data_IF_264059494773
#
_entry.id   IF_264059494773
#
_cell.length_a   1.000
_cell.length_b   1.000
_cell.length_c   1.000
_cell.angle_alpha   90.00
_cell.angle_beta   90.00
_cell.angle_gamma   90.00
#
_symmetry.space_group_name_H-M   'P 1'
#
loop_
_entity.id
_entity.type
_entity.pdbx_description
1 polymer ?
#
# COMPACT_ATOMS: atom_id res chain seq x y z
N UNK A 1 14.45 -3.95 26.45
CA UNK A 1 12.79 -4.13 26.39
C UNK A 1 12.40 -4.97 26.21
N UNK A 2 11.47 -5.67 27.03
CA UNK A 2 10.82 -7.27 27.03
C UNK A 2 9.85 -7.14 25.62
N UNK A 3 9.32 -8.13 25.44
CA UNK A 3 9.02 -8.34 24.16
C UNK A 3 7.38 -7.67 23.91
N UNK A 4 6.84 -7.76 24.98
CA UNK A 4 5.53 -6.92 25.40
C UNK A 4 5.49 -5.73 25.73
N UNK A 5 6.76 -5.08 25.99
CA UNK A 5 7.00 -3.52 25.80
C UNK A 5 7.32 -2.88 24.42
N UNK A 6 7.48 -3.46 23.80
CA UNK A 6 8.14 -3.23 22.25
C UNK A 6 6.69 -3.05 21.33
N UNK A 7 5.77 -4.11 21.97
CA UNK A 7 4.60 -4.05 20.82
C UNK A 7 3.35 -3.33 21.94
N UNK A 8 3.08 -3.36 22.66
CA UNK A 8 3.21 -2.36 23.44
C UNK A 8 2.75 -0.62 22.97
N UNK A 9 4.26 0.00 22.62
CA UNK A 9 4.62 0.97 22.39
C UNK A 9 4.36 1.30 20.86
N UNK A 10 4.60 0.14 20.23
CA UNK A 10 4.08 0.52 18.70
C UNK A 10 2.69 0.46 18.14
N UNK A 11 1.68 -0.62 19.31
CA UNK A 11 0.51 -0.29 19.38
C UNK A 11 0.58 1.36 19.54
N UNK A 12 0.80 1.52 20.65
CA UNK A 12 0.38 3.11 21.42
C UNK A 12 0.48 3.87 20.08
N UNK A 13 1.79 4.33 19.26
CA UNK A 13 2.02 4.85 17.76
C UNK A 13 1.14 5.00 17.19
N UNK A 14 0.29 3.36 16.63
CA UNK A 14 -0.58 3.73 15.57
C UNK A 14 -1.81 4.20 16.11
N UNK A 15 -2.27 3.78 17.19
CA UNK A 15 -3.28 4.39 17.89
C UNK A 15 -3.79 5.74 17.93
N UNK A 16 -2.65 6.68 18.46
CA UNK A 16 -2.12 8.10 18.39
C UNK A 16 -2.62 8.52 16.95
N UNK A 17 -1.47 8.18 16.09
CA UNK A 17 -2.08 8.25 14.65
C UNK A 17 -2.99 8.36 14.26
N UNK A 18 -3.70 7.32 14.57
CA UNK A 18 -4.74 6.69 13.77
C UNK A 18 -5.68 7.93 14.05
N UNK A 19 -5.79 8.35 15.52
CA UNK A 19 -7.14 9.03 16.51
C UNK A 19 -6.59 10.75 15.89
N UNK A 20 -5.16 11.01 15.35
CA UNK A 20 -5.28 12.56 15.01
C UNK A 20 -5.39 12.66 14.07
N UNK A 21 -5.20 11.44 13.10
CA UNK A 21 -5.43 11.64 11.51
C UNK A 21 -7.07 11.87 11.20
N UNK A 22 -7.82 10.70 12.54
CA UNK A 22 -9.22 11.02 11.79
C UNK A 22 -9.93 12.49 12.39
N UNK A 23 -9.42 12.93 14.00
CA UNK A 23 -9.51 14.53 13.83
C UNK A 23 -9.63 15.56 13.29
N UNK A 24 -7.85 15.48 12.17
CA UNK A 24 -7.01 16.24 11.77
C UNK A 24 -8.60 16.36 10.31
N UNK A 25 -8.50 15.01 9.49
CA UNK A 25 -9.91 14.78 8.77
C UNK A 25 -11.00 15.86 8.77
N UNK A 26 -11.63 15.54 9.99
CA UNK A 26 -13.14 16.17 10.78
C UNK A 26 -12.52 17.87 11.04
N UNK A 27 -11.43 18.35 10.88
CA UNK A 27 -11.37 19.36 11.67
C UNK A 27 -10.80 20.30 10.08
N UNK A 28 -10.10 19.72 9.05
CA UNK A 28 -10.28 20.32 7.50
C UNK A 28 -11.82 20.15 6.86
N UNK A 29 -12.29 19.08 7.00
CA UNK A 29 -13.36 19.55 6.36
C UNK A 29 -14.29 20.57 6.97
N UNK A 30 -14.35 20.52 8.49
CA UNK A 30 -15.10 21.43 8.64
C UNK A 30 -14.51 22.42 8.89
N UNK A 31 -13.31 23.02 8.65
CA UNK A 31 -12.62 24.22 8.36
C UNK A 31 -12.45 25.04 6.72
N UNK A 32 -12.85 23.39 5.70
CA UNK A 32 -12.75 23.88 4.63
C UNK A 32 -14.23 24.58 3.98
N UNK A 33 -15.26 24.10 4.63
CA UNK A 33 -16.78 24.27 4.74
C UNK A 33 -17.22 25.66 4.97
N UNK A 34 -16.94 25.63 5.99
CA UNK A 34 -17.26 26.78 7.07
C UNK A 34 -15.90 28.23 6.94
N UNK A 35 -14.59 27.81 6.72
CA UNK A 35 -13.94 28.72 6.01
C UNK A 35 -14.01 29.10 4.69
N UNK A 36 -14.78 28.31 3.89
CA UNK A 36 -15.01 28.70 2.27
C UNK A 36 -13.65 28.71 1.97
N UNK A 37 -12.94 27.67 1.94
CA UNK A 37 -11.82 27.18 1.08
C UNK A 37 -12.19 26.42 0.57
N UNK A 38 -12.11 26.04 -0.80
CA UNK A 38 -11.59 24.35 -1.86
C UNK A 38 -10.47 23.55 -1.24
N UNK A 39 -9.38 24.23 -1.21
CA UNK A 39 -8.00 23.87 -0.97
C UNK A 39 -7.81 23.05 0.69
N UNK A 40 -8.58 24.10 1.61
CA UNK A 40 -8.81 23.05 2.92
C UNK A 40 -9.44 21.98 2.98
N UNK A 41 -10.87 22.33 2.00
CA UNK A 41 -11.58 21.04 2.13
C UNK A 41 -10.95 20.23 0.70
N UNK A 42 -10.61 20.22 -0.16
CA UNK A 42 -9.83 19.05 -0.84
C UNK A 42 -8.34 18.39 0.36
N UNK A 43 -7.74 19.25 0.65
CA UNK A 43 -6.61 18.30 1.60
C UNK A 43 -7.53 17.71 2.71
N UNK A 44 -8.74 17.97 2.84
CA UNK A 44 -9.88 16.92 4.06
C UNK A 44 -10.52 15.83 3.52
N UNK A 45 -10.88 15.96 2.06
CA UNK A 45 -11.30 15.19 1.77
C UNK A 45 -10.18 13.86 0.89
N UNK A 46 -8.46 14.57 0.68
CA UNK A 46 -7.44 13.43 0.74
C UNK A 46 -7.49 12.33 2.10
N UNK A 47 -7.47 12.98 3.41
CA UNK A 47 -7.45 12.49 4.47
C UNK A 47 -8.72 11.33 4.83
N UNK A 48 -9.56 11.90 4.11
CA UNK A 48 -11.05 10.53 4.29
C UNK A 48 -11.13 9.51 3.15
N UNK A 49 -10.21 10.07 2.10
CA UNK A 49 -9.56 8.53 1.56
C UNK A 49 -8.50 7.85 1.73
N UNK A 50 -7.56 8.70 2.61
CA UNK A 50 -7.19 7.71 3.17
C UNK A 50 -7.61 6.19 4.59
N UNK A 51 -8.37 7.56 5.11
CA UNK A 51 -9.35 6.94 6.47
C UNK A 51 -9.95 5.65 5.90
N UNK A 52 -10.49 5.77 4.80
CA UNK A 52 -11.52 4.74 4.15
C UNK A 52 -10.49 3.97 3.94
N UNK A 53 -9.44 3.59 2.81
CA UNK A 53 -9.10 2.78 2.34
C UNK A 53 -8.18 2.13 4.10
N UNK A 54 -7.72 2.85 4.73
CA UNK A 54 -7.29 2.13 6.01
C UNK A 54 -8.32 0.88 6.21
N UNK A 55 -9.46 1.32 6.78
CA UNK A 55 -10.56 0.55 7.12
C UNK A 55 -11.23 -0.63 5.94
N UNK A 56 -10.94 -0.14 4.89
CA UNK A 56 -11.22 -1.38 3.74
C UNK A 56 -10.03 -2.13 3.55
N UNK A 57 -8.83 -1.39 3.82
CA UNK A 57 -7.87 -2.95 4.13
C UNK A 57 -7.88 -3.66 5.16
N UNK A 58 -8.57 -2.99 6.50
CA UNK A 58 -8.69 -4.21 7.11
C UNK A 58 -10.11 -5.05 7.40
N UNK A 59 -11.35 -4.44 6.45
CA UNK A 59 -11.72 -6.07 5.96
C UNK A 59 -11.89 -6.52 4.83
N UNK A 60 -11.16 -6.38 3.99
CA UNK A 60 -10.15 -6.83 3.24
C UNK A 60 -10.02 -8.20 3.53
N UNK A 61 -8.60 -7.80 4.44
CA UNK A 61 -7.85 -8.63 5.88
C UNK A 61 -8.70 -9.57 6.49
N UNK A 62 -9.61 -9.20 6.85
CA UNK A 62 -10.57 -10.14 7.87
C UNK A 62 -11.11 -11.14 6.45
N UNK A 63 -11.90 -11.31 5.87
CA UNK A 63 -12.33 -11.67 4.42
C UNK A 63 -11.17 -12.64 4.00
N UNK A 64 -10.21 -12.37 3.37
CA UNK A 64 -8.90 -12.98 3.15
C UNK A 64 -8.10 -13.78 4.11
N UNK A 65 -8.74 -13.65 5.55
CA UNK A 65 -8.45 -14.57 5.92
C UNK A 65 -9.25 -15.97 6.47
N UNK A 66 -10.71 -15.86 5.54
CA UNK A 66 -11.19 -17.17 5.23
C UNK A 66 -10.46 -18.35 4.99
N UNK A 67 -10.25 -19.50 5.06
CA UNK A 67 -9.39 -20.27 5.03
C UNK A 67 -10.10 -21.28 3.63
N UNK A 68 -9.43 -22.15 2.77
CA UNK A 68 -9.89 -22.69 1.24
C UNK A 68 -11.39 -23.05 1.90
N UNK A 69 -12.11 -23.17 0.71
CA UNK A 69 -13.37 -23.72 0.54
C UNK A 69 -13.27 -24.16 -0.73
N UNK A 70 -14.73 -24.85 -1.32
CA UNK A 70 -14.95 -25.64 -1.89
C UNK A 70 -15.41 -24.62 -3.52
N UNK A 71 -15.22 -23.48 -3.53
CA UNK A 71 -15.46 -22.25 -4.48
C UNK A 71 -14.40 -21.86 -4.68
N UNK A 72 -13.53 -21.66 -3.72
CA UNK A 72 -11.96 -20.71 -3.56
C UNK A 72 -11.10 -21.73 -3.01
N UNK A 73 -10.53 -22.85 -3.80
CA UNK A 73 -9.40 -24.00 -3.54
C UNK A 73 -7.85 -22.76 -3.40
N UNK A 74 -7.51 -21.54 -4.10
CA UNK A 74 -6.49 -21.25 -3.78
C UNK A 74 -6.97 -20.09 -2.63
N UNK A 75 -8.08 -19.81 -1.78
CA UNK A 75 -8.50 -18.94 -1.32
C UNK A 75 -9.08 -17.63 -1.30
N UNK A 76 -8.86 -16.89 -0.53
CA UNK A 76 -9.97 -15.82 -0.55
C UNK A 76 -9.03 -14.48 -0.81
N UNK A 77 -7.66 -14.61 -0.67
CA UNK A 77 -6.35 -13.84 -0.56
C UNK A 77 -6.62 -12.42 -1.82
N UNK A 78 -7.05 -12.82 -3.18
CA UNK A 78 -7.67 -11.80 -4.71
C UNK A 78 -8.84 -10.92 -3.59
N UNK A 79 -9.12 -11.14 -2.64
CA UNK A 79 -10.76 -10.39 -2.55
C UNK A 79 -10.14 -8.96 -1.86
N UNK A 80 -8.77 -8.63 -1.15
CA UNK A 80 -7.71 -7.74 -1.06
C UNK A 80 -7.79 -7.07 -2.12
N UNK A 81 -6.89 -7.07 -3.54
CA UNK A 81 -6.55 -6.61 -4.35
C UNK A 81 -8.15 -6.09 -4.88
N UNK A 82 -9.24 -6.67 -4.92
CA UNK A 82 -10.53 -6.17 -5.62
C UNK A 82 -10.95 -5.11 -4.98
N UNK A 83 -11.09 -5.23 -3.48
CA UNK A 83 -11.50 -4.01 -2.70
C UNK A 83 -10.54 -3.02 -2.99
N UNK A 84 -9.02 -3.25 -2.65
CA UNK A 84 -8.16 -1.97 -3.10
C UNK A 84 -9.04 -1.27 -4.57
N UNK A 85 -8.69 -1.85 -5.51
CA UNK A 85 -9.45 -1.95 -7.01
C UNK A 85 -10.89 -0.69 -6.74
N UNK A 86 -11.70 -1.57 -6.06
CA UNK A 86 -12.66 -0.53 -5.75
C UNK A 86 -12.95 0.77 -5.09
N UNK A 87 -11.70 0.77 -4.38
CA UNK A 87 -11.54 1.93 -3.56
C UNK A 87 -10.78 3.12 -4.36
N UNK A 88 -10.01 2.55 -5.07
CA UNK A 88 -9.15 3.39 -5.78
C UNK A 88 -10.01 3.74 -7.10
N UNK A 89 -11.33 3.56 -7.60
CA UNK A 89 -11.94 3.94 -8.42
C UNK A 89 -12.31 5.11 -7.90
N UNK A 90 -13.29 5.03 -6.55
CA UNK A 90 -13.93 5.65 -6.03
C UNK A 90 -12.90 7.04 -5.16
N UNK A 91 -11.54 6.77 -5.24
CA UNK A 91 -10.69 8.12 -4.82
C UNK A 91 -10.30 8.63 -5.97
N UNK A 92 -10.72 7.79 -7.43
CA UNK A 92 -10.41 8.66 -8.72
C UNK A 92 -11.41 9.94 -9.20
N UNK A 93 -13.12 8.96 -8.46
CA UNK A 93 -13.87 9.74 -8.79
C UNK A 93 -13.66 10.99 -8.20
N UNK A 94 -13.33 11.03 -6.59
CA UNK A 94 -13.44 12.41 -5.71
C UNK A 94 -12.38 13.22 -6.50
N UNK A 95 -10.80 12.60 -7.17
CA UNK A 95 -10.26 13.84 -7.12
C UNK A 95 -10.92 14.41 -8.36
N UNK A 96 -11.36 13.80 -9.33
CA UNK A 96 -12.15 14.13 -10.47
C UNK A 96 -13.12 15.57 -10.27
N UNK A 97 -13.85 14.91 -8.91
CA UNK A 97 -15.12 15.95 -8.44
C UNK A 97 -14.47 17.16 -8.15
N UNK A 98 -13.44 17.34 -7.28
CA UNK A 98 -12.75 18.02 -6.62
C UNK A 98 -11.54 19.11 -7.77
N UNK A 99 -11.28 18.32 -8.77
CA UNK A 99 -10.88 18.91 -9.78
C UNK A 99 -11.43 19.71 -10.68
N UNK A 100 -12.81 19.08 -10.91
CA UNK A 100 -13.91 19.94 -12.04
C UNK A 100 -14.17 21.10 -11.04
N UNK A 101 -14.80 20.73 -9.72
CA UNK A 101 -15.38 22.26 -8.78
C UNK A 101 -14.20 23.51 -9.03
N UNK A 102 -12.46 23.08 -8.92
CA UNK A 102 -11.56 24.03 -8.85
C UNK A 102 -11.39 24.55 -10.36
N UNK A 103 -11.83 23.91 -11.30
CA UNK A 103 -11.97 24.70 -12.53
C UNK A 103 -12.79 25.23 -12.87
N UNK A 104 -14.05 24.42 -12.14
CA UNK A 104 -15.67 25.54 -12.07
C UNK A 104 -15.09 27.22 -12.00
N UNK A 105 -14.47 26.99 -10.62
CA UNK A 105 -14.19 28.27 -9.86
C UNK A 105 -13.28 29.14 -10.67
N UNK A 106 -12.23 28.72 -11.23
CA UNK A 106 -11.64 29.26 -11.81
C UNK A 106 -11.66 29.84 -13.20
N UNK A 107 -13.07 29.05 -14.32
CA UNK A 107 -13.58 29.99 -14.99
C UNK A 107 -14.33 31.03 -15.03
N UNK A 108 -15.28 30.39 -13.59
CA UNK A 108 -16.52 31.68 -13.22
C UNK A 108 -15.83 33.17 -12.72
N UNK A 109 -14.64 33.03 -12.58
CA UNK A 109 -13.98 34.45 -12.14
C UNK A 109 -14.59 34.89 -10.23
N UNK A 110 -15.28 33.87 -9.90
CA UNK A 110 -16.11 34.22 -7.99
C UNK A 110 -15.06 33.42 -7.22
N UNK A 111 -14.40 34.16 -6.64
CA UNK A 111 -13.08 33.76 -5.81
C UNK A 111 -13.81 33.84 -4.19
N UNK A 112 -14.30 32.83 -3.78
CA UNK A 112 -14.40 33.17 -2.18
C UNK A 112 -13.56 33.60 -1.69
N UNK A 113 -13.42 34.06 -0.52
CA UNK A 113 -12.24 34.64 0.17
C UNK A 113 -11.91 33.73 0.90
N UNK A 114 -11.22 32.91 1.26
CA UNK A 114 -11.23 31.99 2.62
C UNK A 114 -10.85 32.60 4.02
N UNK A 115 -11.61 32.23 5.22
CA UNK A 115 -11.68 32.81 6.66
C UNK A 115 -10.56 32.27 6.81
N UNK A 116 -10.42 32.92 8.53
CA UNK A 116 -8.86 32.72 9.08
C UNK A 116 -8.68 31.46 9.46
N UNK A 117 -10.40 30.49 9.86
CA UNK A 117 -10.17 29.44 10.27
C UNK A 117 -9.11 28.09 8.96
N UNK A 118 -9.81 28.16 7.71
CA UNK A 118 -8.83 27.30 7.02
C UNK A 118 -7.46 27.88 7.33
N UNK A 119 -7.11 28.78 6.94
CA UNK A 119 -5.30 29.34 7.25
C UNK A 119 -4.82 28.51 8.37
N UNK A 120 -5.65 28.26 9.94
CA UNK A 120 -5.20 28.09 10.62
C UNK A 120 -5.45 26.79 10.77
N UNK A 121 -6.34 25.68 10.13
CA UNK A 121 -6.26 24.54 10.09
C UNK A 121 -5.25 24.01 9.47
N UNK A 122 -4.66 24.51 8.03
CA UNK A 122 -3.67 24.11 7.40
C UNK A 122 -2.48 23.76 8.15
N UNK A 123 -2.42 25.30 8.61
CA UNK A 123 -1.19 24.92 9.91
C UNK A 123 -0.91 24.41 10.60
N UNK A 124 -2.35 24.33 11.26
CA UNK A 124 -2.63 23.37 12.09
C UNK A 124 -1.85 21.76 11.78
N UNK A 125 -2.31 21.77 10.90
CA UNK A 125 -2.12 20.45 10.39
C UNK A 125 -0.96 20.08 10.24
N UNK A 126 -0.04 20.82 9.25
CA UNK A 126 1.15 20.63 9.15
C UNK A 126 1.76 20.63 10.50
N UNK A 127 1.51 21.29 11.54
CA UNK A 127 2.84 21.05 12.66
C UNK A 127 2.15 19.65 13.29
N UNK A 128 0.94 18.84 13.58
CA UNK A 128 0.23 17.73 13.85
C UNK A 128 1.43 17.05 13.47
N UNK A 129 0.76 16.75 11.55
CA UNK A 129 1.66 15.61 11.04
C UNK A 129 3.00 15.88 11.15
N UNK A 130 4.13 16.78 11.29
CA UNK A 130 5.35 16.82 11.89
C UNK A 130 5.71 16.49 12.97
N UNK A 131 4.89 16.24 14.34
CA UNK A 131 4.67 16.29 15.17
C UNK A 131 4.88 14.23 15.11
N UNK A 132 3.69 14.02 14.79
CA UNK A 132 3.76 12.70 14.25
C UNK A 132 4.94 12.06 13.61
N UNK A 133 5.32 12.79 12.34
CA UNK A 133 6.56 12.07 11.80
C UNK A 133 7.84 11.84 12.51
N UNK A 134 8.12 13.33 13.32
CA UNK A 134 8.88 13.06 14.51
C UNK A 134 9.09 11.87 15.80
N UNK A 135 7.47 11.78 15.80
CA UNK A 135 7.27 10.76 17.09
C UNK A 135 7.20 9.61 16.35
N UNK A 136 6.89 9.29 15.18
CA UNK A 136 6.86 7.74 14.50
C UNK A 136 8.33 7.19 14.05
N UNK A 137 8.72 8.46 13.30
CA UNK A 137 10.38 8.05 13.15
C UNK A 137 11.11 7.84 14.40
N UNK A 138 10.87 8.39 15.50
CA UNK A 138 12.00 8.09 16.69
C UNK A 138 11.45 6.81 17.61
N UNK A 139 9.99 5.99 17.71
CA UNK A 139 9.73 4.94 17.93
C UNK A 139 9.76 3.75 17.31
N UNK A 140 9.97 3.83 15.55
CA UNK A 140 10.04 3.14 14.52
C UNK A 140 11.68 2.83 14.49
N UNK A 141 12.86 3.76 14.80
CA UNK A 141 13.79 3.45 14.36
C UNK A 141 14.21 2.72 15.75
N UNK A 142 13.89 3.67 17.11
CA UNK A 142 14.01 2.35 18.69
C UNK A 142 13.20 0.85 18.61
N UNK A 143 12.68 0.73 17.57
CA UNK A 143 11.99 -0.37 18.12
C UNK A 143 12.70 -1.38 16.76
N UNK A 144 13.33 -0.76 15.78
CA UNK A 144 13.39 -1.46 14.22
C UNK A 144 12.47 -2.08 13.39
N UNK A 145 11.03 -0.90 13.44
CA UNK A 145 10.56 -1.57 13.00
C UNK A 145 9.77 -0.92 11.23
N UNK A 146 9.70 -1.88 10.67
CA UNK A 146 9.42 -1.13 8.83
C UNK A 146 8.63 -0.36 8.72
N UNK A 147 7.40 -1.17 9.61
CA UNK A 147 5.75 -0.87 9.76
C UNK A 147 5.93 0.93 10.47
N UNK A 148 6.41 0.82 11.22
CA UNK A 148 6.60 2.32 11.79
C UNK A 148 7.20 3.39 11.20
N UNK A 149 8.15 2.91 10.30
CA UNK A 149 8.95 3.63 9.15
C UNK A 149 8.45 4.11 8.26
N UNK A 150 7.77 3.52 7.79
CA UNK A 150 6.16 3.44 7.13
C UNK A 150 5.39 4.38 7.11
N UNK A 151 4.77 4.06 8.13
CA UNK A 151 3.94 4.90 8.62
C UNK A 151 4.66 6.77 8.95
N UNK A 152 5.51 6.91 9.48
CA UNK A 152 6.34 7.77 9.56
C UNK A 152 6.62 8.41 8.05
N UNK A 153 6.77 7.97 7.30
CA UNK A 153 7.26 8.29 5.94
C UNK A 153 5.74 9.01 4.76
N UNK A 154 4.51 7.80 5.62
CA UNK A 154 3.14 8.74 4.86
C UNK A 154 2.63 9.73 6.18
N UNK A 155 3.37 10.13 7.43
CA UNK A 155 2.66 11.46 7.86
C UNK A 155 4.11 12.20 7.35
N UNK A 156 5.19 12.31 6.66
CA UNK A 156 5.82 13.18 6.13
C UNK A 156 5.23 13.65 4.78
N UNK A 157 4.40 13.12 3.94
CA UNK A 157 3.98 12.93 2.92
C UNK A 157 2.80 13.93 2.90
N UNK A 158 1.69 13.68 3.50
CA UNK A 158 0.99 14.52 4.27
C UNK A 158 1.48 15.82 4.56
N UNK A 159 2.04 15.92 5.52
CA UNK A 159 2.86 17.13 5.53
C UNK A 159 2.93 18.10 4.79
N UNK A 160 3.71 17.74 3.72
CA UNK A 160 4.19 18.25 2.39
C UNK A 160 3.04 18.56 1.84
N UNK A 161 2.34 17.96 1.46
CA UNK A 161 1.29 18.21 0.62
C UNK A 161 -0.01 19.39 1.75
N UNK A 162 -0.02 18.84 2.82
CA UNK A 162 -0.92 20.34 3.42
C UNK A 162 0.34 21.63 3.35
N UNK A 163 1.30 21.42 3.32
CA UNK A 163 2.00 22.71 2.96
C UNK A 163 1.44 23.30 1.83
N UNK A 164 1.39 22.74 0.38
CA UNK A 164 0.85 22.94 -0.83
C UNK A 164 -0.28 24.04 -0.37
N UNK A 165 -1.59 23.10 0.39
CA UNK A 165 -2.71 23.81 0.79
C UNK A 165 -2.81 25.08 1.78
N UNK A 166 -1.60 25.38 2.59
CA UNK A 166 -1.33 26.17 3.11
C UNK A 166 -1.01 27.51 2.84
N UNK A 167 -0.02 27.34 1.26
CA UNK A 167 0.37 28.26 0.77
C UNK A 167 -0.62 29.29 -0.08
N UNK A 168 -1.87 27.70 -0.65
CA UNK A 168 -2.80 28.62 -1.89
C UNK A 168 -3.68 29.40 -0.42
N UNK A 169 -3.96 28.73 0.24
CA UNK A 169 -5.01 29.41 1.28
C UNK A 169 -4.92 30.54 1.64
N UNK A 170 -3.44 30.69 2.01
CA UNK A 170 -2.78 31.72 2.71
C UNK A 170 -2.76 32.87 2.09
N UNK A 171 -2.35 32.75 -0.01
CA UNK A 171 -2.44 33.72 -0.62
C UNK A 171 -3.66 33.97 -0.81
N UNK A 172 -4.56 33.63 -1.12
CA UNK A 172 -6.03 33.57 -1.10
C UNK A 172 -6.33 34.78 -0.02
N UNK A 173 -5.97 34.35 1.27
CA UNK A 173 -6.58 35.54 2.39
C UNK A 173 -5.81 36.43 2.37
N UNK A 174 -4.77 36.35 1.93
CA UNK A 174 -4.30 37.94 1.59
C UNK A 174 -4.71 38.97 0.57
N UNK A 175 -4.93 38.47 -0.11
CA UNK A 175 -6.34 39.12 -1.64
C UNK A 175 -5.54 38.24 -3.16
N UNK A 176 -4.98 36.95 -3.41
CA UNK A 176 -4.90 36.97 -4.13
C UNK A 176 -5.90 35.80 -4.36
N UNK A 177 -7.18 35.76 -4.53
CA UNK A 177 -7.87 34.32 -4.00
C UNK A 177 -8.06 33.72 -4.34
N UNK A 178 -7.46 34.02 -5.84
CA UNK A 178 -7.61 32.85 -7.35
C UNK A 178 -6.28 31.49 -7.12
N UNK A 179 -5.72 31.62 -5.66
CA UNK A 179 -5.00 30.55 -5.35
C UNK A 179 -5.43 29.18 -4.61
N UNK A 180 -6.17 29.55 -4.13
CA UNK A 180 -7.19 28.68 -3.27
C UNK A 180 -8.01 27.29 -4.17
N UNK A 181 -8.44 27.75 -5.03
CA UNK A 181 -8.68 26.52 -6.12
C UNK A 181 -7.86 26.21 -7.11
N UNK A 182 -6.47 27.21 -7.14
CA UNK A 182 -5.53 26.69 -7.71
C UNK A 182 -4.63 25.69 -6.95
N UNK A 183 -4.65 25.64 -5.60
CA UNK A 183 -4.10 24.65 -4.39
C UNK A 183 -5.40 23.40 -4.49
N UNK A 184 -6.34 23.62 -4.64
CA UNK A 184 -7.34 22.46 -4.86
C UNK A 184 -7.03 21.78 -5.73
N UNK A 185 -6.84 22.20 -7.09
CA UNK A 185 -6.19 21.73 -7.89
C UNK A 185 -5.38 20.75 -8.45
N UNK A 186 -4.26 21.51 -7.51
CA UNK A 186 -2.66 20.70 -7.35
C UNK A 186 -3.34 19.70 -6.50
N UNK A 187 -3.86 19.64 -5.29
CA UNK A 187 -4.28 18.75 -4.24
C UNK A 187 -5.39 17.70 -5.41
N UNK A 188 -6.10 18.03 -5.80
CA UNK A 188 -6.83 16.73 -6.66
C UNK A 188 -5.84 15.44 -7.47
N UNK A 189 -5.10 16.44 -8.01
CA UNK A 189 -3.84 15.69 -8.77
C UNK A 189 -3.25 14.60 -7.85
N UNK A 190 -2.63 15.16 -6.69
CA UNK A 190 -2.13 14.17 -5.34
C UNK A 190 -3.12 13.11 -5.47
N UNK A 191 -4.49 13.65 -5.16
CA UNK A 191 -4.98 12.22 -4.74
C UNK A 191 -5.41 11.69 -6.20
N UNK A 192 -5.46 11.57 -7.58
CA UNK A 192 -5.75 11.20 -8.34
C UNK A 192 -4.02 10.29 -8.43
N UNK A 193 -2.81 10.73 -7.81
CA UNK A 193 -1.80 9.53 -8.21
C UNK A 193 -2.50 8.54 -7.40
N UNK A 194 -2.50 9.06 -6.03
CA UNK A 194 -2.56 7.96 -5.13
C UNK A 194 -3.99 6.35 -5.32
N UNK A 195 -4.91 7.21 -6.28
CA UNK A 195 -5.93 6.57 -6.89
C UNK A 195 -5.39 5.66 -7.49
N UNK A 196 -4.37 6.03 -8.80
CA UNK A 196 -4.13 5.52 -9.93
C UNK A 196 -2.55 4.76 -9.35
N UNK A 197 -2.01 4.90 -8.26
CA UNK A 197 -0.80 3.68 -7.52
C UNK A 197 -2.02 2.66 -7.43
N UNK A 198 -2.78 2.97 -6.23
CA UNK A 198 -3.30 1.55 -5.54
C UNK A 198 -3.97 1.14 -6.65
N UNK A 199 -4.76 1.74 -7.75
CA UNK A 199 -5.26 0.70 -8.62
C UNK A 199 -4.38 -0.11 -9.62
N UNK A 200 -3.29 0.50 -10.00
CA UNK A 200 -2.19 -0.01 -10.70
C UNK A 200 -1.38 -1.25 -9.74
N UNK A 201 -1.46 -1.29 -8.48
CA UNK A 201 -0.56 -2.32 -7.62
C UNK A 201 -1.91 -3.40 -7.44
N UNK A 202 -2.79 -2.82 -7.56
CA UNK A 202 -3.95 -4.21 -7.27
C UNK A 202 -4.30 -4.90 -8.64
N UNK A 203 -4.12 -4.10 -9.22
CA UNK A 203 -4.83 -4.90 -10.86
C UNK A 203 -3.29 -5.77 -11.15
N UNK A 204 -2.36 -5.05 -11.06
CA UNK A 204 -0.97 -5.86 -11.58
C UNK A 204 -0.67 -7.12 -10.05
N UNK A 205 -1.21 -7.08 -9.13
CA UNK A 205 -1.32 -8.24 -7.72
C UNK A 205 -2.66 -9.24 -8.64
N UNK A 206 -3.74 -8.61 -8.77
CA UNK A 206 -5.06 -9.13 -9.56
C UNK A 206 -4.86 -10.00 -10.86
N UNK A 207 -4.16 -9.72 -11.70
CA UNK A 207 -3.52 -10.11 -13.05
C UNK A 207 -2.17 -11.50 -12.72
N UNK A 208 -1.88 -11.53 -11.63
CA UNK A 208 -0.64 -12.17 -11.01
C UNK A 208 0.28 -12.03 -11.59
N UNK A 209 0.81 -10.73 -11.47
CA UNK A 209 2.37 -9.98 -11.31
C UNK A 209 2.87 -10.33 -10.37
N UNK A 210 4.36 -10.71 -11.63
CA UNK A 210 5.66 -10.82 -10.87
C UNK A 210 5.80 -10.16 -9.60
N UNK A 211 6.19 -10.83 -7.86
CA UNK A 211 6.57 -10.27 -7.02
C UNK A 211 8.37 -9.04 -7.28
N UNK A 212 8.64 -8.67 -6.26
CA UNK A 212 9.76 -8.41 -6.29
C UNK A 212 11.45 -9.25 -7.18
N UNK A 213 11.74 -9.03 -8.22
CA UNK A 213 13.16 -9.60 -8.38
C UNK A 213 13.92 -10.37 -7.43
N UNK A 214 14.33 -8.90 -6.57
CA UNK A 214 14.95 -9.46 -5.17
C UNK A 214 14.51 -10.64 -4.28
N UNK A 215 13.09 -10.90 -4.19
CA UNK A 215 12.68 -11.74 -3.57
C UNK A 215 12.80 -13.24 -4.37
N UNK A 216 12.50 -13.50 -5.71
CA UNK A 216 12.35 -14.35 -6.30
C UNK A 216 14.06 -15.10 -6.34
N UNK A 217 14.73 -13.99 -6.71
CA UNK A 217 16.41 -14.56 -7.16
C UNK A 217 17.05 -15.06 -5.15
N UNK A 218 15.89 -14.71 -4.12
CA UNK A 218 16.60 -15.17 -2.95
C UNK A 218 15.85 -16.49 -2.38
N UNK A 219 14.63 -16.82 -3.37
CA UNK A 219 13.83 -18.29 -3.14
C UNK A 219 14.52 -18.98 -4.17
N UNK A 220 15.79 -18.34 -4.82
CA UNK A 220 16.37 -19.34 -6.02
C UNK A 220 17.26 -19.47 -5.38
N UNK A 221 18.23 -18.50 -5.19
CA UNK A 221 19.54 -19.06 -4.26
C UNK A 221 19.45 -20.20 -3.11
N UNK A 222 17.92 -19.97 -2.56
CA UNK A 222 17.71 -20.99 -1.38
C UNK A 222 17.62 -22.63 -1.89
N UNK A 223 16.58 -22.47 -2.65
CA UNK A 223 16.83 -23.67 -3.72
C UNK A 223 17.40 -24.59 -4.21
N UNK A 224 18.44 -23.70 -4.58
CA UNK A 224 19.88 -24.02 -5.30
C UNK A 224 20.55 -24.67 -4.32
N UNK A 225 20.76 -24.21 -2.78
CA UNK A 225 21.62 -24.65 -2.27
C UNK A 225 21.13 -26.28 -1.49
N UNK A 226 20.17 -26.65 -1.75
CA UNK A 226 19.42 -28.15 -1.40
C UNK A 226 20.08 -28.95 -2.11
N UNK A 227 20.76 -29.79 -1.56
CA UNK A 227 21.49 -31.08 -2.15
C UNK A 227 20.78 -31.70 -3.45
N UNK A 228 21.32 -32.47 -4.08
CA UNK A 228 20.51 -33.12 -5.47
C UNK A 228 19.44 -31.29 -6.28
N UNK A 229 19.18 -30.59 -5.64
CA UNK A 229 18.73 -29.88 -6.92
C UNK A 229 20.36 -29.62 -7.83
N UNK A 230 20.37 -29.25 -9.12
CA UNK A 230 21.34 -29.03 -9.87
C UNK A 230 20.81 -27.87 -10.43
N UNK A 231 19.45 -27.11 -10.72
CA UNK A 231 19.59 -25.66 -11.12
C UNK A 231 17.89 -25.34 -11.02
N UNK A 232 17.28 -24.36 -10.50
CA UNK A 232 16.50 -23.80 -10.92
C UNK A 232 15.91 -23.25 -12.03
N UNK A 233 15.36 -24.34 -12.99
CA UNK A 233 14.89 -23.75 -14.35
C UNK A 233 14.31 -22.80 -14.31
N UNK A 234 12.89 -22.61 -13.67
CA UNK A 234 11.81 -21.31 -13.65
C UNK A 234 11.31 -21.29 -12.34
N UNK A 235 10.93 -19.88 -11.96
CA UNK A 235 10.57 -19.39 -11.02
C UNK A 235 9.43 -18.73 -11.32
N UNK A 236 8.22 -18.92 -11.07
CA UNK A 236 6.93 -18.28 -11.16
C UNK A 236 6.80 -17.94 -9.40
N UNK A 237 5.76 -16.70 -9.70
CA UNK A 237 5.34 -16.37 -8.08
C UNK A 237 4.30 -15.40 -8.32
N UNK A 238 3.30 -15.68 -7.41
CA UNK A 238 2.37 -15.04 -7.37
C UNK A 238 1.77 -14.12 -6.02
N UNK A 239 1.12 -13.06 -5.86
CA UNK A 239 0.56 -12.87 -4.55
C UNK A 239 -0.73 -13.05 -4.62
N UNK A 240 -0.90 -13.52 -2.92
CA UNK A 240 -2.85 -13.91 -2.91
C UNK A 240 -3.46 -13.40 -1.36
N UNK A 241 -3.42 -12.00 -1.28
CA UNK A 241 -3.64 -11.32 -0.17
C UNK A 241 -1.99 -10.67 0.49
N UNK A 242 -2.16 -11.25 1.53
CA UNK A 242 -0.85 -11.45 2.42
C UNK A 242 -0.16 -12.52 1.71
N UNK A 243 -0.30 -13.74 1.21
CA UNK A 243 0.69 -14.59 0.83
C UNK A 243 1.32 -14.54 -0.42
N UNK A 244 2.23 -15.03 -0.78
CA UNK A 244 3.34 -15.84 -1.90
C UNK A 244 2.54 -17.12 -2.56
N UNK A 245 2.24 -17.26 -3.52
CA UNK A 245 2.06 -18.74 -4.11
C UNK A 245 3.06 -18.68 -5.26
N UNK A 246 4.22 -19.80 -4.38
CA UNK A 246 5.49 -19.91 -5.65
C UNK A 246 4.84 -21.16 -6.44
N UNK A 247 5.71 -21.20 -7.66
CA UNK A 247 5.77 -21.96 -8.85
C UNK A 247 7.25 -22.21 -9.25
N UNK A 248 7.66 -23.88 -8.92
CA UNK A 248 9.75 -23.81 -9.02
C UNK A 248 9.13 -25.21 -9.90
N UNK A 249 10.66 -24.80 -11.24
CA UNK A 249 10.49 -26.04 -11.62
C UNK A 249 12.58 -26.33 -11.12
N UNK A 250 12.41 -27.62 -10.79
CA UNK A 250 13.62 -27.97 -10.58
C UNK A 250 14.73 -28.69 -11.24
N UNK A 251 15.77 -28.24 -11.97
CA UNK A 251 16.59 -29.94 -12.52
C UNK A 251 17.39 -30.87 -11.59
N UNK A 252 17.48 -31.85 -11.86
CA UNK A 252 17.72 -33.02 -11.23
C UNK A 252 17.78 -34.20 -11.72
N UNK A 253 18.63 -35.27 -11.28
CA UNK A 253 19.42 -36.03 -11.91
C UNK A 253 18.28 -37.10 -12.38
N UNK A 254 18.32 -37.68 -13.62
CA UNK A 254 17.41 -38.62 -14.57
C UNK A 254 17.27 -39.42 -13.90
N UNK A 255 18.37 -40.14 -13.26
CA UNK A 255 18.73 -41.71 -12.81
C UNK A 255 17.49 -41.64 -11.11
N UNK A 256 17.21 -40.36 -10.55
CA UNK A 256 17.10 -40.20 -9.51
C UNK A 256 15.64 -41.08 -9.42
N UNK A 257 15.31 -41.74 -8.30
CA UNK A 257 14.58 -42.41 -8.05
C UNK A 257 13.26 -41.23 -7.41
N UNK A 258 12.25 -41.01 -7.94
CA UNK A 258 10.51 -40.54 -7.79
C UNK A 258 10.80 -40.24 -6.28
N UNK A 259 10.86 -41.27 -5.52
CA UNK A 259 11.00 -41.27 -3.51
C UNK A 259 11.86 -40.49 -3.35
N UNK A 260 13.27 -40.25 -3.91
CA UNK A 260 14.47 -39.16 -3.51
C UNK A 260 14.19 -37.92 -3.82
N UNK A 261 13.72 -37.65 -5.47
CA UNK A 261 13.21 -36.52 -5.60
C UNK A 261 12.18 -35.83 -5.12
N UNK A 262 11.43 -36.47 -4.56
CA UNK A 262 10.20 -36.09 -3.74
C UNK A 262 10.76 -35.40 -2.55
N UNK A 263 11.72 -36.18 -1.84
CA UNK A 263 12.31 -36.14 -0.33
C UNK A 263 13.19 -34.52 -0.70
N UNK A 264 14.34 -34.21 -1.99
CA UNK A 264 14.45 -33.25 -1.76
C UNK A 264 13.64 -32.21 -1.93
N UNK A 265 12.85 -32.06 -2.98
CA UNK A 265 11.80 -31.27 -3.25
C UNK A 265 10.84 -30.61 -2.04
N UNK A 266 10.46 -31.62 -0.87
CA UNK A 266 9.95 -31.20 0.76
C UNK A 266 11.22 -30.77 1.24
N UNK A 267 12.42 -30.83 1.23
CA UNK A 267 12.97 -30.36 1.88
C UNK A 267 13.39 -28.53 1.42
N UNK A 268 13.51 -28.67 0.06
CA UNK A 268 13.23 -27.26 -0.80
C UNK A 268 12.16 -26.49 0.08
N UNK A 269 10.94 -27.37 -0.05
CA UNK A 269 9.72 -26.58 0.37
C UNK A 269 10.13 -25.88 1.69
N UNK A 270 9.95 -26.78 3.34
CA UNK A 270 10.35 -26.73 4.22
C UNK A 270 11.40 -25.38 4.08
N UNK A 271 12.79 -25.42 3.51
CA UNK A 271 13.36 -24.44 3.82
C UNK A 271 12.64 -22.78 3.51
N UNK A 272 12.35 -23.19 2.45
CA UNK A 272 11.65 -21.23 2.09
C UNK A 272 10.20 -21.70 3.13
N UNK A 273 9.52 -22.18 3.44
CA UNK A 273 8.59 -21.59 4.64
C UNK A 273 9.36 -20.84 6.05
N UNK A 274 10.35 -22.06 6.19
CA UNK A 274 11.35 -21.07 7.43
C UNK A 274 11.68 -19.97 7.03
N UNK A 275 12.35 -19.65 5.61
CA UNK A 275 13.04 -18.18 5.35
C UNK A 275 11.77 -17.00 5.28
N UNK A 276 11.21 -17.47 4.83
CA UNK A 276 9.86 -16.76 3.71
C UNK A 276 8.71 -17.12 4.80
N UNK A 277 8.04 -16.59 5.92
CA UNK A 277 6.97 -16.63 6.55
C UNK A 277 5.47 -16.03 5.84
N UNK A 278 5.57 -15.51 4.48
CA UNK A 278 4.51 -15.03 3.97
C UNK A 278 4.72 -15.65 2.69
N UNK A 279 5.38 -17.31 2.08
CA UNK A 279 5.04 -18.02 0.96
C UNK A 279 3.58 -18.81 1.96
N UNK A 280 3.04 -18.62 1.22
CA UNK A 280 1.37 -19.58 1.53
C UNK A 280 1.44 -20.84 0.86
N UNK A 281 1.97 -21.09 0.06
CA UNK A 281 2.09 -22.55 -0.56
C UNK A 281 3.10 -22.43 -1.89
N UNK A 282 3.54 -23.48 -2.28
CA UNK A 282 4.67 -23.93 -2.92
C UNK A 282 4.69 -25.21 -3.99
N UNK A 283 4.63 -25.11 -5.07
CA UNK A 283 4.55 -26.11 -6.30
C UNK A 283 5.90 -26.24 -6.75
N UNK A 284 6.08 -27.78 -6.48
CA UNK A 284 7.59 -27.48 -6.94
C UNK A 284 7.34 -29.24 -8.51
N UNK A 285 7.54 -28.70 -9.59
CA UNK A 285 8.01 -29.82 -10.70
C UNK A 285 9.18 -29.78 -10.57
N UNK A 286 9.74 -31.28 -11.20
CA UNK A 286 11.15 -31.95 -11.12
C UNK A 286 11.00 -31.77 -13.02
N UNK A 287 12.64 -31.62 -13.26
CA UNK A 287 12.97 -32.01 -14.37
C UNK A 287 13.89 -32.37 -14.53
N UNK A 288 14.32 -33.56 -15.61
CA UNK A 288 15.72 -34.27 -15.61
C UNK A 288 16.81 -33.27 -16.07
N UNK A 289 17.98 -33.15 -15.21
CA UNK A 289 18.84 -31.98 -15.76
C UNK A 289 19.77 -32.41 -17.22
N UNK A 290 20.00 -33.66 -17.93
CA UNK A 290 20.27 -33.90 -19.24
C UNK A 290 19.53 -33.40 -20.78
N UNK A 291 18.14 -33.39 -20.28
CA UNK A 291 17.57 -32.78 -21.30
C UNK A 291 17.10 -31.64 -21.91
N UNK A 292 17.31 -30.56 -23.18
CA UNK A 292 16.80 -29.27 -23.04
C UNK A 292 15.53 -29.61 -23.04
N UNK A 293 14.75 -29.04 -21.81
CA UNK A 293 13.12 -29.13 -22.14
C UNK A 293 12.39 -27.83 -22.27
N UNK A 294 11.92 -28.16 -23.71
CA UNK A 294 10.72 -27.01 -24.06
C UNK A 294 9.65 -27.24 -23.12
N UNK A 295 9.23 -26.29 -22.24
CA UNK A 295 8.31 -26.18 -22.11
C UNK A 295 6.68 -26.46 -22.75
N UNK A 296 5.82 -27.35 -22.23
CA UNK A 296 4.33 -27.35 -22.93
C UNK A 296 3.68 -26.51 -22.57
N UNK A 297 3.66 -25.29 -22.91
CA UNK A 297 2.34 -23.92 -22.46
C UNK A 297 1.72 -24.03 -24.17
N UNK A 298 0.28 -23.91 -23.59
CA UNK A 298 -0.69 -23.58 -24.98
C UNK A 298 -1.02 -22.45 -25.34
N UNK A 299 -0.60 -21.25 -23.86
CA UNK A 299 -0.46 -19.96 -23.72
C UNK A 299 0.91 -18.97 -24.22
#
# INVERSE_FOLDING_TARGET
MLRGERFNKADRAIRVGFWLNAMLMIMKLAAGHYGDSEAVFADGVESACDFIAIGMTLIALKLGRKPYDEDHPYGHGKAESLSAIFVSIIIGATGAWILYGALATLVHGTYPKPALIAVLAAAVTIVVKEVLYRYSIRVGRSLGSPALLAIAKDHRKDAVTSVATLIGVGCAYFGASAMDPIAAGITSFFIFHIGYQTFRSSAHELMDGQPEQELLRAITLLAERVEGVDLVHEIRARHSGQFLIVDLKLDMDPEMTVKRSHAIATQVKEDIFEHFNNVGDVMIHINPSDEPHEDLNRL
#
